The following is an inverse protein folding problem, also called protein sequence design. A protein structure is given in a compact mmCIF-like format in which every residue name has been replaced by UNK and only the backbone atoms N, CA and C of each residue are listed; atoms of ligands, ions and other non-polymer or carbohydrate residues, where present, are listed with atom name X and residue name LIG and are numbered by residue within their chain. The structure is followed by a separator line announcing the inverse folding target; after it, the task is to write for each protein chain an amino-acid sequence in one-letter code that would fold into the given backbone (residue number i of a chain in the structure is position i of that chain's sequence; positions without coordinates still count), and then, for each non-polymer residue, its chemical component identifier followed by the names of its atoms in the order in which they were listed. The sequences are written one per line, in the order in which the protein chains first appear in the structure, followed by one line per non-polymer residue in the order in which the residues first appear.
data_IF_961590763668
#
_entry.id   IF_961590763668
#
_cell.length_a   1.000
_cell.length_b   1.000
_cell.length_c   1.000
_cell.angle_alpha   90.00
_cell.angle_beta   90.00
_cell.angle_gamma   90.00
#
_symmetry.space_group_name_H-M   'P 1'
#
loop_
_entity.id
_entity.type
_entity.pdbx_description
1 polymer ?
#
# COMPACT_ATOMS: atom_id res chain seq x y z
N UNK A 1 14.02 -10.66 -11.89
CA UNK A 1 14.01 -9.51 -10.66
C UNK A 1 13.03 -8.58 -11.30
N UNK A 2 11.87 -8.28 -11.02
CA UNK A 2 10.60 -7.67 -11.67
C UNK A 2 10.20 -6.71 -10.75
N UNK A 3 10.70 -5.11 -10.96
CA UNK A 3 9.99 -4.39 -10.65
C UNK A 3 8.54 -3.88 -10.49
N UNK A 4 8.05 -3.13 -10.04
CA UNK A 4 6.66 -2.98 -9.97
C UNK A 4 6.58 -1.58 -9.06
N UNK A 5 4.98 -1.18 -9.33
CA UNK A 5 4.55 0.26 -8.39
C UNK A 5 3.19 -0.01 -8.72
N UNK A 6 2.57 0.35 -7.58
CA UNK A 6 1.13 -0.20 -7.57
C UNK A 6 0.26 1.49 -6.30
N UNK A 7 -0.45 2.10 -7.60
CA UNK A 7 -0.87 3.55 -7.13
C UNK A 7 -2.68 2.93 -6.48
N UNK A 8 -2.60 3.57 -5.34
CA UNK A 8 -3.95 2.94 -4.34
C UNK A 8 -4.73 4.26 -4.22
N UNK A 9 -6.09 4.24 -4.59
CA UNK A 9 -6.71 5.69 -3.38
C UNK A 9 -8.07 4.89 -2.95
N UNK A 10 -7.84 5.04 -1.29
CA UNK A 10 -8.98 3.93 -0.63
C UNK A 10 -9.88 4.90 0.23
N UNK A 11 -11.34 5.52 0.01
CA UNK A 11 -11.88 6.63 0.54
C UNK A 11 -12.55 5.24 1.41
N UNK A 12 -12.82 5.47 2.84
CA UNK A 12 -13.48 4.39 3.77
C UNK A 12 -14.72 5.53 4.20
N UNK A 13 -14.87 6.29 3.98
CA UNK A 13 -16.14 7.21 4.28
C UNK A 13 -16.64 8.03 3.14
N UNK A 14 -16.66 7.75 2.23
CA UNK A 14 -17.35 7.90 0.40
C UNK A 14 -18.61 8.13 0.26
N UNK A 15 -19.64 7.65 1.20
CA UNK A 15 -20.67 7.77 1.45
C UNK A 15 -21.06 7.68 3.28
N UNK A 16 -21.12 8.70 3.73
CA UNK A 16 -21.40 8.81 4.90
C UNK A 16 -22.79 9.29 5.03
N UNK A 17 -24.00 8.69 6.19
CA UNK A 17 -24.96 9.84 6.61
C UNK A 17 -24.82 11.32 6.76
N UNK A 18 -25.77 11.68 6.47
CA UNK A 18 -26.43 13.06 6.50
C UNK A 18 -26.34 13.10 8.26
N UNK A 19 -25.39 14.28 8.39
CA UNK A 19 -25.23 15.17 9.79
C UNK A 19 -23.75 14.67 10.34
N UNK A 20 -23.25 13.90 10.06
CA UNK A 20 -21.68 13.59 9.82
C UNK A 20 -20.76 14.09 8.97
N UNK A 21 -19.86 14.65 10.19
CA UNK A 21 -18.70 15.02 9.48
C UNK A 21 -17.73 13.96 8.79
N UNK A 22 -17.28 14.23 7.61
CA UNK A 22 -15.76 13.30 7.33
C UNK A 22 -15.00 13.60 7.99
N UNK A 23 -13.97 12.83 8.21
CA UNK A 23 -12.61 12.28 8.45
C UNK A 23 -11.57 12.86 7.72
N UNK A 24 -10.56 13.58 7.99
CA UNK A 24 -9.81 13.99 6.80
C UNK A 24 -8.85 12.50 6.64
N UNK A 25 -8.68 12.03 7.51
CA UNK A 25 -7.82 10.65 7.88
C UNK A 25 -8.50 9.08 6.96
N UNK A 26 -9.50 9.54 6.53
CA UNK A 26 -9.77 8.60 6.05
C UNK A 26 -9.94 8.17 4.28
N UNK A 27 -9.62 9.73 3.35
CA UNK A 27 -9.33 9.77 2.54
C UNK A 27 -7.66 8.98 2.42
N UNK A 28 -7.34 7.62 2.14
CA UNK A 28 -5.84 7.50 2.18
C UNK A 28 -5.22 7.17 0.08
N UNK A 29 -4.55 7.75 -0.01
CA UNK A 29 -3.67 7.07 -1.22
C UNK A 29 -2.09 6.78 -1.04
N UNK A 30 -2.29 5.26 -1.46
CA UNK A 30 -0.81 4.85 -1.35
C UNK A 30 0.33 4.35 -2.12
N UNK A 31 1.55 5.03 -2.77
CA UNK A 31 2.44 4.93 -3.58
C UNK A 31 2.86 3.50 -2.96
N UNK A 32 3.10 2.54 -3.76
CA UNK A 32 3.47 1.16 -3.31
C UNK A 32 4.91 0.95 -4.59
N UNK A 33 5.91 1.47 -4.61
CA UNK A 33 7.42 0.69 -5.08
C UNK A 33 7.52 -0.94 -4.61
N UNK A 34 7.89 -1.44 -5.28
CA UNK A 34 8.86 -2.88 -5.30
C UNK A 34 9.58 -2.96 -5.81
N UNK A 35 10.18 -4.13 -5.78
CA UNK A 35 11.37 -5.18 -6.45
C UNK A 35 10.56 -7.16 -6.10
N UNK A 36 10.32 -7.53 -7.41
CA UNK A 36 10.41 -9.55 -6.91
C UNK A 36 11.29 -9.78 -7.31
N UNK A 37 12.05 -10.85 -6.61
CA UNK A 37 12.92 -11.49 -6.67
C UNK A 37 13.15 -13.04 -6.55
N UNK A 38 13.16 -13.53 -7.68
CA UNK A 38 13.16 -15.06 -7.69
C UNK A 38 14.12 -15.84 -7.78
N UNK A 39 14.94 -16.16 -7.02
CA UNK A 39 15.83 -16.48 -6.82
C UNK A 39 16.73 -18.11 -7.53
N UNK A 40 15.40 -19.05 -7.28
CA UNK A 40 14.87 -20.24 -8.18
C UNK A 40 13.45 -20.19 -7.87
N UNK A 41 12.65 -21.31 -9.23
CA UNK A 41 11.51 -20.96 -9.56
C UNK A 41 10.34 -21.31 -8.31
N UNK A 42 10.98 -22.28 -7.36
CA UNK A 42 10.05 -22.27 -6.14
C UNK A 42 10.15 -21.29 -5.03
N UNK A 43 11.06 -20.27 -5.10
CA UNK A 43 11.12 -19.32 -3.90
C UNK A 43 10.85 -17.93 -4.44
N UNK A 44 9.99 -16.51 -3.70
CA UNK A 44 10.10 -15.36 -4.26
C UNK A 44 10.68 -14.79 -3.20
N UNK A 45 11.49 -13.86 -3.44
CA UNK A 45 11.59 -12.34 -2.05
C UNK A 45 11.26 -11.27 -2.68
N UNK A 46 9.88 -10.37 -1.93
CA UNK A 46 9.92 -8.74 -2.12
C UNK A 46 9.91 -8.07 -1.34
N UNK A 47 10.63 -7.07 -1.83
CA UNK A 47 10.83 -5.70 -0.86
C UNK A 47 9.91 -4.71 -1.59
N UNK A 48 9.17 -3.95 -0.60
CA UNK A 48 8.97 -3.11 -1.10
C UNK A 48 8.51 -1.61 0.00
N UNK A 49 8.18 -0.74 -0.70
CA UNK A 49 8.13 0.99 0.24
C UNK A 49 6.59 1.12 -0.22
N UNK A 50 5.91 1.53 0.67
CA UNK A 50 4.78 2.20 0.45
C UNK A 50 5.12 3.42 1.43
N UNK A 51 4.28 4.83 0.02
CA UNK A 51 4.18 6.01 0.53
C UNK A 51 2.78 6.32 0.87
N UNK A 52 2.30 6.40 2.28
CA UNK A 52 1.00 6.71 2.59
C UNK A 52 0.94 8.46 2.90
N UNK A 53 -0.17 8.68 2.47
CA UNK A 53 -0.58 10.27 2.47
C UNK A 53 -2.29 10.23 2.66
N UNK A 54 -3.08 11.30 3.37
CA UNK A 54 -4.71 11.67 3.75
C UNK A 54 -4.22 13.08 3.65
N UNK A 55 -5.55 13.33 3.71
CA UNK A 55 -6.23 14.78 3.71
C UNK A 55 -5.81 15.63 4.95
N UNK A 56 -5.19 14.74 6.05
CA UNK A 56 -5.28 14.79 7.70
C UNK A 56 -3.36 15.21 7.57
N UNK A 57 -2.83 14.96 6.85
CA UNK A 57 -1.20 14.29 6.65
C UNK A 57 -0.49 13.80 7.77
N UNK A 58 -1.48 12.88 8.20
CA UNK A 58 -1.36 11.42 9.24
C UNK A 58 -1.04 10.20 8.56
N UNK A 59 -1.08 10.21 7.08
CA UNK A 59 0.45 9.37 6.71
C UNK A 59 1.88 8.56 7.41
N UNK A 60 1.80 7.34 7.48
CA UNK A 60 2.26 6.80 7.98
C UNK A 60 3.23 5.97 7.19
N UNK A 61 4.49 6.14 6.56
CA UNK A 61 5.21 5.23 5.21
C UNK A 61 5.48 3.94 5.82
N UNK A 62 5.61 2.74 4.81
CA UNK A 62 6.08 1.59 5.91
C UNK A 62 7.12 0.97 4.51
N UNK A 63 7.52 0.28 5.10
CA UNK A 63 8.29 -0.81 4.82
C UNK A 63 8.40 -2.31 4.71
N UNK A 64 8.12 -3.10 3.44
CA UNK A 64 8.04 -4.20 3.79
C UNK A 64 8.98 -5.60 3.11
N UNK A 65 9.26 -6.53 4.14
CA UNK A 65 9.93 -7.51 3.31
C UNK A 65 9.18 -8.82 3.46
N UNK A 66 8.90 -9.79 2.47
CA UNK A 66 8.38 -10.63 2.27
C UNK A 66 8.89 -12.17 1.70
N UNK A 67 8.19 -12.88 2.15
CA UNK A 67 9.11 -14.30 1.14
C UNK A 67 8.08 -15.37 1.18
N UNK A 68 7.35 -15.67 -0.39
CA UNK A 68 6.91 -16.86 -0.45
C UNK A 68 7.49 -18.26 -1.33
N UNK A 69 6.86 -19.28 -0.84
CA UNK A 69 7.43 -20.64 -1.23
C UNK A 69 6.20 -21.50 -2.02
N UNK A 70 6.82 -21.98 -2.85
CA UNK A 70 5.87 -22.30 -3.91
C UNK A 70 6.18 -24.29 -3.90
N UNK A 71 4.65 -24.93 -3.44
CA UNK A 71 4.92 -26.02 -3.63
C UNK A 71 4.41 -27.21 -5.07
#
# INVERSE_FOLDING_TARGET
MTPYVRLEQVDTQARMPTGFARSLSTDNRYVTAGIELKPIPNIVVKVDHAWVSNDADTGVNQYNVNMGYAF
#
